data_IF_015360315466
#
_entry.id   IF_015360315466
#
_cell.length_a   1.000
_cell.length_b   1.000
_cell.length_c   1.000
_cell.angle_alpha   90.00
_cell.angle_beta   90.00
_cell.angle_gamma   90.00
#
_symmetry.space_group_name_H-M   'P 1'
#
loop_
_entity.id
_entity.type
_entity.pdbx_description
1 polymer ?
#
# COMPACT_ATOMS: atom_id res chain seq x y z
N UNK A 1 -21.17 -1.74 -10.05
CA UNK A 1 -21.31 -0.75 -8.96
C UNK A 1 -20.57 -0.25 -8.75
N UNK A 2 -19.51 0.92 -9.04
CA UNK A 2 -18.89 2.28 -9.24
C UNK A 2 -19.63 2.83 -7.89
N UNK A 3 -19.05 2.85 -6.89
CA UNK A 3 -19.05 3.51 -5.40
C UNK A 3 -19.11 4.86 -5.90
N UNK A 4 -20.47 5.92 -5.68
CA UNK A 4 -20.02 7.19 -5.94
C UNK A 4 -19.06 7.93 -5.03
N UNK A 5 -18.82 8.90 -6.02
CA UNK A 5 -17.58 9.36 -5.69
C UNK A 5 -17.77 10.36 -4.23
N UNK A 6 -17.26 9.77 -3.03
CA UNK A 6 -17.61 10.82 -1.73
C UNK A 6 -16.73 12.79 -2.37
N UNK A 7 -17.44 13.38 -2.44
CA UNK A 7 -17.05 14.90 -2.77
C UNK A 7 -15.86 14.85 -2.02
N UNK A 8 -15.59 14.96 -0.70
CA UNK A 8 -14.33 15.09 0.46
C UNK A 8 -13.08 14.29 -0.45
N UNK A 9 -13.65 12.96 -0.76
CA UNK A 9 -12.54 11.85 -1.09
C UNK A 9 -13.15 11.56 -2.66
N UNK A 10 -12.58 12.11 -3.61
CA UNK A 10 -12.59 11.91 -5.44
C UNK A 10 -11.78 10.85 -5.57
N UNK A 11 -12.39 10.22 -6.51
CA UNK A 11 -11.79 9.26 -7.09
C UNK A 11 -10.25 9.68 -7.64
N UNK A 12 -8.87 8.88 -7.92
CA UNK A 12 -7.85 9.63 -8.69
C UNK A 12 -7.99 9.88 -9.92
N UNK A 13 -7.48 10.54 -11.20
CA UNK A 13 -7.45 10.71 -11.89
C UNK A 13 -7.37 9.30 -12.87
N UNK A 14 -7.79 9.08 -14.25
CA UNK A 14 -7.07 8.24 -14.87
C UNK A 14 -5.60 8.34 -14.74
N UNK A 15 -5.35 7.15 -14.58
CA UNK A 15 -3.40 6.01 -14.66
C UNK A 15 -3.43 6.85 -13.54
N UNK A 16 -4.09 7.35 -12.68
CA UNK A 16 -3.20 7.32 -11.22
C UNK A 16 -4.39 6.68 -10.05
N UNK A 17 -3.09 6.34 -8.75
CA UNK A 17 -3.45 5.38 -7.50
C UNK A 17 -3.58 6.23 -6.73
N UNK A 18 -4.81 5.92 -5.36
CA UNK A 18 -3.91 6.38 -4.05
C UNK A 18 -3.15 4.90 -3.60
N UNK A 19 -2.40 5.27 -2.70
CA UNK A 19 -1.44 4.07 -1.47
C UNK A 19 -2.53 4.08 -0.88
N UNK A 20 -2.75 2.84 -0.12
CA UNK A 20 -3.66 2.59 0.81
C UNK A 20 -3.18 1.20 1.66
N UNK A 21 -3.92 1.50 3.01
CA UNK A 21 -3.45 -0.15 3.42
C UNK A 21 -4.26 -1.28 3.65
N UNK A 22 -3.77 -2.31 3.33
CA UNK A 22 -4.70 -3.69 3.43
C UNK A 22 -5.94 -3.38 4.30
N UNK A 23 -6.30 -2.57 5.09
CA UNK A 23 -7.84 -2.50 5.34
C UNK A 23 -8.66 -1.91 4.67
N UNK A 24 -8.25 -1.29 3.63
CA UNK A 24 -9.04 -0.89 2.48
C UNK A 24 -9.75 -1.78 1.28
N UNK A 25 -10.44 -1.71 1.11
CA UNK A 25 -11.20 -2.79 0.20
C UNK A 25 -10.12 -2.62 -1.51
N UNK A 26 -10.21 -3.58 -1.74
CA UNK A 26 -8.95 -3.06 -2.96
C UNK A 26 -10.09 -3.58 -3.93
N UNK A 27 -10.45 -1.74 -4.65
CA UNK A 27 -10.76 -1.30 -6.00
C UNK A 27 -10.33 -0.25 -6.90
N UNK A 28 -10.76 0.11 -7.76
CA UNK A 28 -10.35 0.44 -9.41
C UNK A 28 -9.86 2.04 -8.72
N UNK A 29 -8.62 2.01 -8.60
CA UNK A 29 -7.47 3.71 -8.22
C UNK A 29 -7.53 3.29 -6.84
N UNK A 30 -7.53 2.61 -6.25
CA UNK A 30 -6.94 1.47 -4.90
C UNK A 30 -5.28 1.04 -5.20
N UNK A 31 -4.57 1.12 -4.36
CA UNK A 31 -3.37 0.48 -4.32
C UNK A 31 -2.94 -0.54 -2.84
N UNK A 32 -3.71 -1.04 -2.61
CA UNK A 32 -3.97 -1.94 -1.21
C UNK A 32 -2.05 -3.00 -1.53
N UNK A 33 -1.21 -3.69 -0.66
CA UNK A 33 -0.86 -4.57 -0.93
C UNK A 33 -0.81 -6.00 -0.82
N UNK A 34 0.10 -6.42 -1.89
CA UNK A 34 -0.18 -7.89 -2.17
C UNK A 34 0.30 -8.75 -1.21
N UNK A 35 -1.29 -9.50 -1.01
CA UNK A 35 -1.71 -10.59 0.54
C UNK A 35 -1.04 -11.82 0.16
N UNK A 36 -0.24 -12.29 1.34
CA UNK A 36 0.01 -14.07 1.18
C UNK A 36 -1.13 -14.69 0.97
N UNK A 37 -0.72 -15.64 0.31
CA UNK A 37 -1.53 -16.75 0.62
C UNK A 37 -1.37 -17.97 0.80
N UNK A 38 -1.99 -19.35 1.10
CA UNK A 38 -1.72 -20.32 0.76
C UNK A 38 -0.35 -20.93 0.25
N UNK A 39 -0.21 -20.83 -0.45
CA UNK A 39 0.44 -21.11 -1.97
C UNK A 39 1.44 -20.07 -2.23
N UNK A 40 1.57 -19.21 -1.39
CA UNK A 40 2.15 -17.74 -1.81
C UNK A 40 2.45 -17.13 -0.84
N UNK A 41 3.62 -16.82 -0.21
CA UNK A 41 3.81 -15.98 0.79
C UNK A 41 4.82 -14.75 0.53
N UNK A 42 4.11 -13.74 0.94
CA UNK A 42 4.76 -12.33 0.21
C UNK A 42 4.99 -11.32 0.87
N UNK A 43 6.25 -11.27 1.05
CA UNK A 43 7.01 -10.13 2.58
C UNK A 43 6.06 -9.01 2.11
N UNK A 44 5.80 -8.78 3.45
CA UNK A 44 5.45 -6.46 3.46
C UNK A 44 5.67 -6.11 4.24
N UNK A 45 6.49 -6.21 5.34
CA UNK A 45 7.55 -5.13 6.52
C UNK A 45 8.54 -4.74 6.06
N UNK A 46 8.94 -3.17 6.07
CA UNK A 46 10.19 -2.80 5.62
C UNK A 46 11.40 -3.47 6.23
N UNK A 47 11.11 -4.04 7.41
CA UNK A 47 11.80 -4.78 8.37
C UNK A 47 12.47 -6.37 7.32
N UNK A 48 11.95 -6.75 6.64
CA UNK A 48 11.58 -7.96 5.88
C UNK A 48 12.29 -7.69 4.72
N UNK A 49 12.44 -6.74 3.99
CA UNK A 49 13.27 -6.26 2.75
C UNK A 49 14.98 -5.41 3.33
N UNK A 50 14.70 -4.63 4.78
CA UNK A 50 16.21 -4.43 4.72
C UNK A 50 17.25 -5.37 5.63
N UNK A 51 16.60 -6.00 6.29
CA UNK A 51 17.73 -7.54 6.73
C UNK A 51 17.03 -8.80 6.06
N UNK A 52 16.41 -8.43 5.55
CA UNK A 52 15.92 -10.16 4.21
C UNK A 52 16.68 -10.25 3.30
N UNK A 53 16.29 -11.08 2.54
CA UNK A 53 16.61 -11.23 0.91
C UNK A 53 15.62 -10.33 0.27
N UNK A 54 16.11 -10.11 -1.14
CA UNK A 54 15.58 -9.22 -2.46
C UNK A 54 14.91 -10.32 -2.64
N UNK A 55 13.56 -8.99 -3.71
CA UNK A 55 12.04 -9.79 -3.56
C UNK A 55 12.57 -10.75 -5.13
N UNK A 56 11.85 -11.80 -4.51
CA UNK A 56 11.61 -13.01 -5.55
C UNK A 56 10.98 -12.48 -6.53
N UNK A 57 9.99 -12.10 -6.55
CA UNK A 57 8.91 -11.63 -7.30
C UNK A 57 8.42 -10.30 -7.37
N UNK A 58 7.50 -10.38 -8.75
CA UNK A 58 6.81 -8.61 -8.99
C UNK A 58 6.02 -8.38 -7.76
N UNK A 59 5.38 -9.15 -6.92
CA UNK A 59 4.50 -8.71 -5.82
C UNK A 59 5.55 -8.29 -4.61
N UNK A 60 6.60 -9.16 -4.21
CA UNK A 60 7.43 -8.96 -3.39
C UNK A 60 8.11 -7.26 -3.63
N UNK A 61 8.16 -7.31 -5.25
CA UNK A 61 8.95 -5.92 -4.86
C UNK A 61 7.87 -4.85 -5.37
N UNK A 62 6.70 -4.90 -5.24
CA UNK A 62 5.90 -4.09 -5.64
C UNK A 62 5.35 -4.05 -3.77
N UNK A 63 5.33 -4.57 -3.18
CA UNK A 63 5.27 -4.29 -1.93
C UNK A 63 6.24 -4.00 -1.40
N UNK A 64 7.27 -4.04 -1.22
CA UNK A 64 8.96 -2.94 -1.14
C UNK A 64 8.71 -1.78 -1.19
N UNK A 65 8.29 -1.32 -2.82
CA UNK A 65 7.98 0.25 -2.89
C UNK A 65 6.49 0.12 -2.26
N UNK A 66 5.42 -0.35 -2.04
CA UNK A 66 4.27 0.26 -1.53
C UNK A 66 4.80 -0.19 0.44
N UNK A 67 5.30 -0.35 0.66
CA UNK A 67 5.82 -0.14 2.30
C UNK A 67 6.62 0.61 2.41
N UNK A 68 7.27 1.36 1.29
CA UNK A 68 8.30 1.85 1.26
C UNK A 68 7.14 3.24 1.41
N UNK A 69 6.56 3.71 0.79
CA UNK A 69 5.94 5.12 0.58
C UNK A 69 5.29 5.23 1.87
N UNK A 70 4.59 3.90 1.90
CA UNK A 70 3.79 4.32 3.26
C UNK A 70 4.21 4.19 4.44
N UNK A 71 5.51 4.44 5.06
CA UNK A 71 6.79 4.67 5.67
C UNK A 71 6.69 6.24 6.31
N UNK A 72 6.38 6.96 4.58
CA UNK A 72 7.05 7.98 4.64
C UNK A 72 5.91 8.93 5.27
N UNK A 73 4.45 8.03 4.75
CA UNK A 73 3.03 8.83 5.15
C UNK A 73 2.90 8.44 6.86
N UNK A 74 3.14 7.65 7.39
CA UNK A 74 3.11 7.18 8.33
C UNK A 74 4.17 7.82 9.77
N UNK A 75 5.15 8.40 8.86
CA UNK A 75 6.17 9.00 9.87
C UNK A 75 5.84 10.30 9.77
N UNK A 76 5.27 11.29 8.76
CA UNK A 76 4.50 12.52 8.18
C UNK A 76 3.11 12.90 9.06
N UNK A 77 2.58 12.00 9.42
CA UNK A 77 1.27 11.52 10.14
C UNK A 77 1.58 11.46 11.68
N UNK A 78 2.81 10.81 12.17
CA UNK A 78 3.25 10.21 13.30
C UNK A 78 3.77 11.56 14.06
N UNK A 79 4.53 12.25 13.22
CA UNK A 79 5.18 13.48 13.90
C UNK A 79 3.93 14.39 14.02
N UNK A 80 2.68 14.89 12.85
CA UNK A 80 1.99 15.70 12.78
C UNK A 80 0.72 15.86 14.13
N UNK A 81 0.31 14.53 14.43
CA UNK A 81 -0.76 13.99 15.26
C UNK A 81 0.07 14.25 17.24
N UNK A 82 1.52 13.96 17.21
CA UNK A 82 1.83 14.52 18.33
C UNK A 82 2.32 15.75 19.02
N UNK A 83 1.74 16.45 18.00
CA UNK A 83 1.32 17.75 18.51
C UNK A 83 -0.28 17.78 19.33
#
# INVERSE_FOLDING_TARGET
MAQESDPEFPLPPMEKYYVVDSSYPNMQGFLDPYKSSRNNVVKYHMSQFNYGRAPRNKEELFNRYHASLRSVIERTFGVWKKK
#
